data_IF_739427329456
#
_entry.id   IF_739427329456
#
_cell.length_a   1.000
_cell.length_b   1.000
_cell.length_c   1.000
_cell.angle_alpha   90.00
_cell.angle_beta   90.00
_cell.angle_gamma   90.00
#
_symmetry.space_group_name_H-M   'P 1'
#
loop_
_entity.id
_entity.type
_entity.pdbx_description
1 polymer ?
#
# COMPACT_ATOMS: atom_id res chain seq x y z
N UNK A 1 35.65 24.89 11.78
CA UNK A 1 33.91 24.90 12.14
C UNK A 1 33.33 25.24 10.65
N UNK A 2 32.17 24.82 10.00
CA UNK A 2 31.98 24.88 8.88
C UNK A 2 30.59 26.16 8.48
N UNK A 3 30.78 27.47 8.15
CA UNK A 3 29.70 28.31 8.45
C UNK A 3 28.79 28.21 7.84
N UNK A 4 28.33 26.37 7.13
CA UNK A 4 26.74 25.85 6.67
C UNK A 4 25.94 25.15 6.86
N UNK A 5 25.81 25.66 8.28
CA UNK A 5 24.85 24.63 9.15
C UNK A 5 23.68 23.86 8.61
N UNK A 6 23.42 24.92 7.98
CA UNK A 6 21.86 24.25 7.39
C UNK A 6 21.91 23.53 6.16
N UNK A 7 23.60 23.80 5.66
CA UNK A 7 23.31 23.55 4.31
C UNK A 7 24.05 21.47 4.82
N UNK A 8 24.48 21.51 5.54
CA UNK A 8 25.02 19.82 6.60
C UNK A 8 23.47 19.67 6.75
N UNK A 9 23.04 20.27 7.65
CA UNK A 9 21.46 19.99 8.13
C UNK A 9 20.76 19.05 6.91
N UNK A 10 20.39 19.99 5.51
CA UNK A 10 19.78 19.87 4.70
C UNK A 10 19.97 18.14 3.52
N UNK A 11 21.63 18.25 3.53
CA UNK A 11 22.23 17.07 3.09
C UNK A 11 22.19 15.88 4.58
N UNK A 12 22.05 15.91 5.19
CA UNK A 12 21.77 14.80 6.21
C UNK A 12 20.02 14.22 6.13
N UNK A 13 19.26 15.47 5.70
CA UNK A 13 17.95 15.31 5.26
C UNK A 13 17.58 14.65 4.12
N UNK A 14 18.36 15.07 2.97
CA UNK A 14 18.07 14.43 2.09
C UNK A 14 18.79 12.69 2.07
N UNK A 15 19.87 12.66 2.54
CA UNK A 15 20.09 11.15 2.61
C UNK A 15 19.56 10.12 3.50
N UNK A 16 19.13 10.83 4.52
CA UNK A 16 17.69 10.07 4.91
C UNK A 16 17.01 9.69 4.21
N UNK A 17 16.13 10.48 3.70
CA UNK A 17 15.01 10.21 2.52
C UNK A 17 15.27 9.54 1.32
N UNK A 18 17.16 9.63 0.95
CA UNK A 18 17.10 8.71 -0.20
C UNK A 18 17.53 7.41 0.66
N UNK A 19 18.08 6.83 2.01
CA UNK A 19 17.95 6.00 2.32
C UNK A 19 17.04 5.30 2.63
N UNK A 20 15.58 5.92 2.94
CA UNK A 20 14.52 5.69 3.46
C UNK A 20 13.59 4.83 2.15
N UNK A 21 14.33 5.45 1.50
CA UNK A 21 13.74 4.81 -0.29
C UNK A 21 14.05 3.70 -0.74
N UNK A 22 15.27 3.38 -0.34
CA UNK A 22 15.63 1.91 -0.59
C UNK A 22 15.51 1.09 0.57
N UNK A 23 14.71 1.12 1.22
CA UNK A 23 14.71 0.30 2.57
C UNK A 23 13.68 -1.08 2.22
N UNK A 24 13.89 -1.84 1.08
CA UNK A 24 12.75 -2.82 1.28
C UNK A 24 12.48 -3.46 2.26
N UNK A 25 11.50 -3.61 2.84
CA UNK A 25 10.45 -3.73 4.02
C UNK A 25 10.23 -4.97 3.47
N UNK A 26 10.63 -6.34 4.23
CA UNK A 26 10.25 -7.52 3.61
C UNK A 26 9.32 -8.06 4.73
N UNK A 27 8.14 -8.04 4.82
CA UNK A 27 7.03 -8.60 5.30
C UNK A 27 6.73 -9.64 5.36
N UNK A 28 7.23 -10.91 6.63
CA UNK A 28 6.97 -11.80 6.82
C UNK A 28 4.76 -12.12 7.00
N UNK A 29 4.62 -12.07 5.63
CA UNK A 29 3.19 -12.27 5.43
C UNK A 29 2.56 -13.86 5.13
N UNK A 30 1.86 -13.98 5.99
CA UNK A 30 1.22 -15.53 5.32
C UNK A 30 0.91 -15.17 3.72
N UNK A 31 0.75 -16.52 3.06
CA UNK A 31 0.21 -15.99 1.97
C UNK A 31 -1.11 -15.69 0.74
N UNK A 32 -1.78 -15.84 1.99
CA UNK A 32 -3.84 -14.78 1.69
C UNK A 32 -3.07 -13.20 2.50
N UNK A 33 -2.68 -13.15 3.39
CA UNK A 33 -2.30 -12.02 3.30
C UNK A 33 -1.33 -11.01 2.84
N UNK A 34 -0.14 -12.11 1.60
CA UNK A 34 0.09 -11.20 0.66
C UNK A 34 -0.52 -10.75 -0.72
N UNK A 35 -1.75 -11.76 -1.13
CA UNK A 35 -2.24 -11.43 -1.97
C UNK A 35 -3.66 -10.60 -2.05
N UNK A 36 -3.77 -10.37 0.01
CA UNK A 36 -4.44 -8.92 0.12
C UNK A 36 -3.73 -7.41 0.35
N UNK A 37 -2.70 -7.57 0.09
CA UNK A 37 -1.71 -6.21 0.56
C UNK A 37 -1.55 -5.91 -0.91
N UNK A 38 -0.91 -6.66 -1.39
CA UNK A 38 -0.95 -6.96 -3.35
C UNK A 38 -1.89 -6.21 -3.87
N UNK A 39 -3.41 -6.48 -3.82
CA UNK A 39 -4.49 -6.22 -4.42
C UNK A 39 -4.66 -4.65 -4.20
N UNK A 40 -4.69 -4.74 -2.76
CA UNK A 40 -4.38 -3.34 -2.09
C UNK A 40 -3.53 -2.10 -2.81
N UNK A 41 -2.66 -2.80 -3.04
CA UNK A 41 -1.27 -2.12 -3.08
C UNK A 41 -1.63 -1.47 -4.94
N UNK A 42 -2.15 -2.68 -6.03
CA UNK A 42 -2.82 -2.21 -7.36
C UNK A 42 -3.92 -1.43 -7.08
N UNK A 43 -4.99 -1.37 -6.62
CA UNK A 43 -6.20 -0.40 -6.24
C UNK A 43 -5.46 0.74 -5.98
N UNK A 44 -5.27 1.02 -4.73
CA UNK A 44 -4.15 2.28 -4.23
C UNK A 44 -3.96 2.84 -5.66
N UNK A 45 -3.08 2.14 -6.19
CA UNK A 45 -1.87 2.35 -7.44
C UNK A 45 -3.09 3.35 -8.54
N UNK A 46 -4.49 2.42 -8.63
CA UNK A 46 -5.16 3.12 -9.28
C UNK A 46 -5.50 4.33 -8.90
N UNK A 47 -6.02 4.51 -7.64
CA UNK A 47 -6.21 5.78 -7.25
C UNK A 47 -5.18 6.96 -7.63
N UNK A 48 -3.83 7.00 -7.59
CA UNK A 48 -2.67 7.55 -7.81
C UNK A 48 -3.01 7.82 -9.32
N UNK A 49 -3.09 7.13 -10.43
CA UNK A 49 -3.25 7.36 -11.43
C UNK A 49 -4.09 8.24 -11.99
N UNK A 50 -5.42 7.94 -11.24
CA UNK A 50 -6.91 8.88 -11.80
C UNK A 50 -6.34 10.04 -10.71
N UNK A 51 -5.47 10.46 -10.25
CA UNK A 51 -5.44 11.84 -9.75
C UNK A 51 -5.78 12.30 -8.30
N UNK A 52 -6.14 11.13 -7.39
CA UNK A 52 -7.08 11.12 -6.31
C UNK A 52 -6.53 11.46 -5.40
N UNK A 53 -5.34 11.18 -5.11
CA UNK A 53 -4.40 10.97 -3.97
C UNK A 53 -3.33 12.44 -4.12
N UNK A 54 -3.64 12.78 -2.90
CA UNK A 54 -2.91 14.01 -2.29
C UNK A 54 -2.54 13.50 -1.34
N UNK A 55 -0.82 14.47 -0.89
CA UNK A 55 -0.70 14.40 0.50
C UNK A 55 -1.51 14.42 1.74
N UNK A 56 -2.62 15.07 1.68
CA UNK A 56 -3.93 15.45 2.86
C UNK A 56 -4.57 14.34 2.73
N UNK A 57 -5.10 13.65 1.26
CA UNK A 57 -5.88 12.87 1.13
C UNK A 57 -4.95 11.14 1.41
N UNK A 58 -4.16 10.78 1.27
CA UNK A 58 -3.54 9.60 1.15
C UNK A 58 -3.79 8.48 1.89
N UNK A 59 -3.38 8.82 3.38
CA UNK A 59 -4.16 7.81 4.07
C UNK A 59 -5.65 7.17 4.57
N UNK A 60 -6.74 8.26 3.71
CA UNK A 60 -7.48 7.87 3.60
C UNK A 60 -7.86 6.77 2.29
N UNK A 61 -6.98 7.07 1.36
CA UNK A 61 -7.16 6.38 0.21
C UNK A 61 -6.77 4.55 0.23
N UNK A 62 -5.67 4.77 0.86
CA UNK A 62 -4.53 3.73 1.47
C UNK A 62 -5.70 2.64 2.53
N UNK A 63 -6.47 3.46 3.32
CA UNK A 63 -7.67 2.73 4.21
C UNK A 63 -8.89 2.47 3.21
N UNK A 64 -9.25 2.80 2.20
CA UNK A 64 -10.22 2.83 1.05
C UNK A 64 -9.57 1.79 0.36
N UNK A 65 -8.59 1.55 -0.32
CA UNK A 65 -7.79 0.36 -1.08
C UNK A 65 -8.17 -0.71 -0.02
N UNK A 66 -7.48 -0.70 0.93
CA UNK A 66 -7.52 -2.09 1.93
C UNK A 66 -8.92 -2.71 2.14
N UNK A 67 -9.81 -1.96 2.41
CA UNK A 67 -11.53 -1.92 2.59
C UNK A 67 -11.59 -2.40 1.30
N UNK A 68 -11.26 -2.04 -0.03
CA UNK A 68 -12.04 -2.71 -1.55
C UNK A 68 -11.14 -3.72 -1.48
N UNK A 69 -10.00 -4.21 -1.25
CA UNK A 69 -9.26 -5.44 -1.76
C UNK A 69 -9.99 -6.37 -0.35
N UNK A 70 -10.55 -5.84 0.94
CA UNK A 70 -11.42 -6.99 2.03
C UNK A 70 -12.11 -7.61 0.98
N UNK A 71 -13.39 -6.49 0.13
CA UNK A 71 -14.67 -6.61 0.25
C UNK A 71 -14.70 -7.78 -1.13
N UNK A 72 -13.49 -7.51 -1.71
CA UNK A 72 -13.26 -8.38 -3.51
C UNK A 72 -13.26 -10.36 -2.75
N UNK A 73 -12.20 -9.97 -1.40
CA UNK A 73 -11.85 -11.33 -1.26
C UNK A 73 -13.54 -12.00 -0.75
N UNK A 74 -14.11 -11.28 -0.13
CA UNK A 74 -15.19 -11.57 0.73
C UNK A 74 -15.95 -11.88 -0.30
N UNK A 75 -16.27 -11.60 -1.69
CA UNK A 75 -17.43 -11.61 -2.43
C UNK A 75 -16.79 -13.03 -3.06
N UNK A 76 -15.54 -12.89 -3.46
CA UNK A 76 -14.70 -14.28 -4.05
C UNK A 76 -15.27 -15.45 -3.28
N UNK A 77 -15.24 -15.59 -1.82
CA UNK A 77 -15.39 -16.59 -1.05
C UNK A 77 -16.82 -16.63 -0.97
N UNK A 78 -18.21 -15.75 -0.97
CA UNK A 78 -19.42 -16.06 -1.15
C UNK A 78 -19.28 -16.90 -2.41
N UNK A 79 -18.57 -16.65 -3.51
CA UNK A 79 -19.71 -16.99 -4.71
C UNK A 79 -18.70 -18.41 -4.99
N UNK A 80 -17.47 -18.80 -4.56
CA UNK A 80 -17.14 -20.20 -4.62
C UNK A 80 -18.30 -21.34 -3.91
N UNK A 81 -18.37 -20.55 -2.13
CA UNK A 81 -18.75 -21.50 -1.27
C UNK A 81 -20.27 -21.66 -1.96
N UNK A 82 -20.86 -20.87 -2.58
CA UNK A 82 -22.59 -20.82 -3.43
C UNK A 82 -22.11 -22.42 -4.47
N UNK A 83 -21.14 -21.90 -5.37
CA UNK A 83 -20.86 -23.26 -6.76
C UNK A 83 -20.55 -24.07 -5.52
N UNK A 84 -20.00 -24.57 -4.58
CA UNK A 84 -20.10 -25.84 -3.57
C UNK A 84 -21.58 -26.03 -3.25
N UNK A 85 -22.39 -25.60 -3.03
CA UNK A 85 -23.45 -25.76 -2.13
C UNK A 85 -24.85 -26.57 -2.86
N UNK A 86 -24.39 -26.36 -4.41
CA UNK A 86 -24.99 -26.69 -5.62
C UNK A 86 -24.60 -28.51 -5.89
N UNK A 87 -25.97 -29.27 -5.72
CA UNK A 87 -25.40 -30.95 -6.61
C UNK A 87 -25.46 -30.99 -7.32
N UNK A 88 -24.99 -31.40 -8.63
CA UNK A 88 -25.31 -31.63 -9.79
C UNK A 88 -27.17 -32.52 -9.71
#
# INVERSE_FOLDING_TARGET
MSENSSLDEAMNLMERYEASRTETHYFDLQENERVLVQTAGRIFGSYVEAGLVTPDTRDEYIDRAIRDAITIASRIENIVSEKEEQPD
#
